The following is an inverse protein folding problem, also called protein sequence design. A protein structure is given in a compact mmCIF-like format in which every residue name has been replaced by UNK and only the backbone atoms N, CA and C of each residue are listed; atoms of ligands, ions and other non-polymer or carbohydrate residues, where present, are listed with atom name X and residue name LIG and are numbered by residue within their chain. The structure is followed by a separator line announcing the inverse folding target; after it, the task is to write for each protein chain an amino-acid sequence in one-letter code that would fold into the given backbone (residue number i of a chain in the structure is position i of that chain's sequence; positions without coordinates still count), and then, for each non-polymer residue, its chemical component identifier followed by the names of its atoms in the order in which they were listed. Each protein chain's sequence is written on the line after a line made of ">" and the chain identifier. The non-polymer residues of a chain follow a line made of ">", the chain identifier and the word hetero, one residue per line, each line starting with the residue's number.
data_IF_160140720695
#
_entry.id   IF_160140720695
#
_cell.length_a   1.000
_cell.length_b   1.000
_cell.length_c   1.000
_cell.angle_alpha   90.00
_cell.angle_beta   90.00
_cell.angle_gamma   90.00
#
_symmetry.space_group_name_H-M   'P 1'
#
loop_
_entity.id
_entity.type
_entity.pdbx_description
1 polymer ?
#
# COMPACT_ATOMS: atom_id res chain seq x y z
N UNK A 1 17.39 16.52 -24.09
CA UNK A 1 18.14 15.55 -22.91
C UNK A 1 17.98 15.98 -21.36
N UNK A 2 17.08 16.44 -20.70
CA UNK A 2 17.33 16.47 -19.56
C UNK A 2 16.98 15.60 -18.28
N UNK A 3 16.75 14.50 -18.83
CA UNK A 3 16.26 13.32 -17.88
C UNK A 3 17.13 12.09 -17.40
N UNK A 4 18.32 12.68 -17.59
CA UNK A 4 19.84 11.37 -17.40
C UNK A 4 20.27 11.71 -15.75
N UNK A 5 19.85 13.07 -15.03
CA UNK A 5 20.44 13.07 -13.71
C UNK A 5 19.59 12.44 -13.03
N UNK A 6 20.39 11.53 -12.26
CA UNK A 6 19.47 10.46 -10.61
C UNK A 6 19.43 12.25 -9.57
N UNK A 7 18.28 11.96 -9.19
CA UNK A 7 17.41 13.38 -8.28
C UNK A 7 17.35 12.06 -7.11
N UNK A 8 17.09 12.86 -5.63
CA UNK A 8 16.82 12.10 -4.89
C UNK A 8 15.34 11.61 -4.53
N UNK A 9 14.57 12.10 -5.27
CA UNK A 9 12.94 11.54 -5.31
C UNK A 9 13.37 10.44 -6.20
N UNK A 10 13.91 10.09 -7.69
CA UNK A 10 13.98 9.31 -8.27
C UNK A 10 15.00 8.38 -7.58
N UNK A 11 15.90 8.43 -7.35
CA UNK A 11 16.94 7.45 -6.42
C UNK A 11 16.20 6.83 -5.47
N UNK A 12 15.16 7.32 -4.33
CA UNK A 12 14.08 7.02 -3.81
C UNK A 12 13.20 5.84 -3.62
N UNK A 13 12.37 6.57 -5.40
CA UNK A 13 11.27 5.58 -5.74
C UNK A 13 12.48 4.25 -6.25
N UNK A 14 13.19 4.10 -7.26
CA UNK A 14 14.13 3.21 -7.05
C UNK A 14 14.54 1.92 -6.23
N UNK A 15 14.73 2.47 -5.05
CA UNK A 15 14.84 1.55 -3.82
C UNK A 15 13.67 1.07 -3.44
N UNK A 16 12.61 1.90 -3.49
CA UNK A 16 11.31 1.45 -3.24
C UNK A 16 10.82 0.51 -3.92
N UNK A 17 10.97 0.34 -5.53
CA UNK A 17 10.62 -0.73 -6.27
C UNK A 17 11.67 -1.49 -6.86
N UNK A 18 12.94 -1.39 -6.43
CA UNK A 18 13.87 -3.13 -6.62
C UNK A 18 14.36 -3.18 -5.64
N UNK A 19 14.41 -2.43 -4.05
CA UNK A 19 15.18 -3.18 -3.32
C UNK A 19 16.96 -2.14 -3.21
N UNK A 20 17.05 -3.14 -2.36
CA UNK A 20 18.61 -2.31 -1.71
C UNK A 20 19.84 -2.50 -2.58
N UNK A 21 19.32 -3.80 -3.28
CA UNK A 21 20.21 -4.59 -4.40
C UNK A 21 20.46 -3.58 -5.62
N UNK A 22 21.44 -2.64 -6.04
CA UNK A 22 21.77 -1.77 -7.11
C UNK A 22 21.90 -2.86 -8.66
N UNK A 23 22.61 -4.09 -8.35
CA UNK A 23 22.22 -5.08 -9.32
C UNK A 23 21.19 -5.23 -10.26
N UNK A 24 20.10 -5.41 -9.08
CA UNK A 24 19.03 -5.75 -9.06
C UNK A 24 17.93 -4.33 -10.28
N UNK A 25 18.59 -3.32 -10.38
CA UNK A 25 18.04 -1.57 -10.87
C UNK A 25 18.02 -2.15 -12.68
N UNK A 26 17.01 -1.20 -12.64
CA UNK A 26 17.21 -1.07 -14.39
C UNK A 26 19.15 -0.42 -14.65
N UNK A 27 19.92 -1.01 -15.67
CA UNK A 27 21.02 -0.93 -16.51
C UNK A 27 21.36 0.80 -16.39
N UNK A 28 20.71 1.28 -17.16
CA UNK A 28 20.99 2.90 -17.38
C UNK A 28 20.81 3.43 -15.78
N UNK A 29 20.14 3.22 -15.12
CA UNK A 29 19.57 3.52 -13.55
C UNK A 29 21.03 3.63 -12.33
N UNK A 30 21.63 2.37 -12.65
CA UNK A 30 22.63 1.51 -11.88
C UNK A 30 24.01 2.89 -11.86
N UNK A 31 24.72 3.48 -12.96
CA UNK A 31 26.08 3.75 -12.66
C UNK A 31 25.34 5.32 -12.08
N UNK A 32 24.26 6.02 -12.78
CA UNK A 32 24.09 7.26 -11.95
C UNK A 32 23.49 7.04 -10.55
N UNK A 33 22.98 6.14 -9.83
CA UNK A 33 22.84 5.67 -8.52
C UNK A 33 23.97 5.56 -8.34
N UNK A 34 25.30 5.17 -8.47
CA UNK A 34 26.54 4.69 -7.40
C UNK A 34 26.94 6.38 -7.68
N UNK A 35 27.07 7.22 -8.57
CA UNK A 35 27.16 8.57 -9.05
C UNK A 35 26.79 9.40 -7.68
N UNK A 36 25.46 9.27 -7.55
CA UNK A 36 24.47 10.06 -6.53
C UNK A 36 24.73 9.87 -5.45
N UNK A 37 25.69 8.40 -4.78
CA UNK A 37 25.41 7.78 -3.41
C UNK A 37 27.07 8.83 -3.31
N UNK A 38 27.96 8.71 -4.23
CA UNK A 38 29.02 9.28 -3.72
C UNK A 38 28.91 11.04 -3.06
N UNK A 39 28.17 11.28 -4.20
CA UNK A 39 27.65 12.79 -3.84
C UNK A 39 26.96 13.30 -2.48
N UNK A 40 26.01 11.81 -2.32
CA UNK A 40 25.11 12.32 -1.17
C UNK A 40 25.27 11.00 -0.20
N UNK A 41 26.48 10.86 0.86
CA UNK A 41 26.40 9.74 1.84
C UNK A 41 25.37 9.42 2.12
N UNK A 42 24.38 10.30 2.54
CA UNK A 42 23.72 9.97 3.74
C UNK A 42 22.48 8.80 3.14
N UNK A 43 22.27 8.81 1.80
CA UNK A 43 21.09 8.00 1.08
C UNK A 43 21.63 6.39 1.21
N UNK A 44 22.96 6.10 1.15
CA UNK A 44 23.88 5.06 1.45
C UNK A 44 23.57 4.01 2.72
N UNK A 45 22.63 5.52 3.94
CA UNK A 45 22.19 4.51 5.14
C UNK A 45 20.90 3.93 4.73
N UNK A 46 20.20 4.62 4.32
CA UNK A 46 18.54 4.31 3.45
C UNK A 46 19.09 3.03 2.59
N UNK A 47 19.85 2.83 1.56
CA UNK A 47 20.11 1.78 0.73
C UNK A 47 20.33 0.86 1.69
N UNK A 48 21.08 0.82 2.53
CA UNK A 48 21.28 -0.58 3.36
C UNK A 48 20.69 -0.84 3.70
N UNK A 49 19.69 -0.06 4.70
CA UNK A 49 18.12 -0.57 5.27
C UNK A 49 17.67 -1.12 4.81
N UNK A 50 17.25 -0.88 3.46
CA UNK A 50 16.72 -1.47 2.22
C UNK A 50 17.22 -2.80 1.81
N UNK A 51 17.98 -2.87 1.78
CA UNK A 51 19.19 -4.25 1.55
C UNK A 51 18.86 -5.28 2.65
N UNK A 52 19.52 -4.92 3.79
CA UNK A 52 18.94 -5.54 4.90
C UNK A 52 17.40 -5.86 5.46
N UNK A 53 16.25 -5.38 5.05
CA UNK A 53 15.18 -5.70 5.02
C UNK A 53 15.07 -6.97 3.73
N UNK A 54 15.32 -6.57 2.61
CA UNK A 54 15.63 -7.83 1.42
C UNK A 54 16.06 -9.07 1.99
N UNK A 55 17.24 -9.08 2.68
CA UNK A 55 18.04 -9.89 3.51
C UNK A 55 17.27 -10.54 3.90
N UNK A 56 16.26 -10.16 5.11
CA UNK A 56 15.49 -10.57 6.17
C UNK A 56 14.48 -11.55 5.42
N UNK A 57 13.55 -11.08 4.39
CA UNK A 57 12.79 -11.58 3.62
C UNK A 57 12.70 -12.31 3.03
N UNK A 58 13.92 -12.57 2.43
CA UNK A 58 14.96 -13.69 2.05
C UNK A 58 14.65 -14.89 3.54
N UNK A 59 15.43 -14.63 4.30
CA UNK A 59 15.48 -15.61 4.76
C UNK A 59 14.15 -16.06 6.03
N UNK A 60 13.44 -15.26 5.49
CA UNK A 60 12.04 -15.71 6.67
C UNK A 60 10.88 -16.47 5.59
N UNK A 61 11.43 -16.70 4.03
CA UNK A 61 10.76 -17.60 3.42
C UNK A 61 10.74 -18.90 3.70
N UNK A 62 9.09 -18.89 3.96
CA UNK A 62 8.18 -20.41 4.31
C UNK A 62 8.48 -21.76 3.82
N UNK A 63 8.59 -22.60 4.31
CA UNK A 63 9.35 -23.97 3.47
C UNK A 63 8.35 -24.09 2.34
N UNK A 64 8.96 -24.73 1.46
CA UNK A 64 8.25 -25.01 -0.07
C UNK A 64 6.51 -25.98 0.75
N UNK A 65 5.30 -25.74 -0.33
CA UNK A 65 4.49 -26.19 0.32
C UNK A 65 4.76 -27.59 -0.33
N UNK A 66 3.70 -28.77 0.68
CA UNK A 66 3.94 -30.19 0.65
C UNK A 66 3.30 -31.07 -0.96
N UNK A 67 3.56 -32.05 -1.18
CA UNK A 67 3.14 -32.48 -2.06
C UNK A 67 1.66 -32.27 -2.60
N UNK A 68 1.26 -32.48 -1.43
CA UNK A 68 -0.41 -32.64 -1.49
C UNK A 68 -1.04 -31.57 -1.49
N UNK A 69 -0.76 -30.20 -1.01
CA UNK A 69 -1.40 -28.54 -1.28
C UNK A 69 -0.69 -28.42 -2.66
N UNK A 70 0.80 -28.75 -2.88
CA UNK A 70 1.04 -28.62 -4.22
C UNK A 70 0.10 -29.05 -5.38
N UNK A 71 -0.31 -30.74 -5.23
CA UNK A 71 -1.40 -31.10 -5.82
C UNK A 71 -2.82 -30.44 -6.13
N UNK A 72 -3.30 -29.94 -4.55
CA UNK A 72 -4.43 -29.44 -4.67
C UNK A 72 -4.47 -27.96 -5.49
N UNK A 73 -3.46 -27.15 -5.39
CA UNK A 73 -3.48 -26.22 -6.22
C UNK A 73 -3.62 -26.00 -7.23
N UNK A 74 -2.48 -27.16 -7.89
CA UNK A 74 -2.72 -27.43 -9.29
C UNK A 74 -3.80 -27.52 -9.60
N UNK A 75 -4.88 -28.75 -8.95
CA UNK A 75 -5.64 -29.30 -9.49
C UNK A 75 -6.80 -28.17 -9.46
N UNK A 76 -6.79 -26.93 -8.48
CA UNK A 76 -7.31 -25.88 -8.61
C UNK A 76 -7.81 -25.29 -9.54
N UNK A 77 -6.59 -24.60 -10.04
CA UNK A 77 -6.03 -23.86 -11.18
C UNK A 77 -6.44 -24.44 -12.24
N UNK A 78 -6.60 -25.71 -12.63
CA UNK A 78 -7.12 -26.43 -13.73
C UNK A 78 -8.38 -26.43 -13.82
N UNK A 79 -9.22 -26.50 -12.81
CA UNK A 79 -10.92 -26.22 -12.75
C UNK A 79 -11.19 -24.70 -13.44
N UNK A 80 -10.20 -24.00 -12.66
CA UNK A 80 -10.96 -22.55 -12.72
C UNK A 80 -10.67 -22.25 -14.49
N UNK A 81 -12.12 -21.97 -15.04
CA UNK A 81 -12.10 -21.90 -16.35
C UNK A 81 -11.24 -20.34 -17.03
N UNK A 82 -10.22 -20.78 -17.94
CA UNK A 82 -10.00 -19.53 -18.38
C UNK A 82 -11.26 -18.78 -19.02
N UNK A 83 -11.28 -17.33 -18.28
CA UNK A 83 -12.00 -16.42 -18.96
C UNK A 83 -11.58 -16.16 -20.68
N UNK A 84 -12.58 -16.85 -21.41
CA UNK A 84 -12.94 -16.63 -22.68
C UNK A 84 -11.80 -15.17 -22.92
N UNK A 85 -11.14 -15.30 -24.23
CA UNK A 85 -10.46 -14.39 -24.78
C UNK A 85 -10.80 -13.26 -24.99
N UNK A 86 -10.45 -11.99 -24.07
CA UNK A 86 -11.56 -10.81 -23.96
C UNK A 86 -11.35 -10.27 -25.27
N UNK A 87 -12.44 -9.96 -25.91
CA UNK A 87 -12.35 -9.07 -27.47
C UNK A 87 -11.75 -7.57 -26.86
N UNK A 88 -10.59 -7.64 -27.97
CA UNK A 88 -9.95 -6.70 -27.89
C UNK A 88 -10.80 -5.24 -27.87
N UNK A 89 -10.22 -4.30 -26.43
CA UNK A 89 -11.83 -3.27 -26.09
C UNK A 89 -11.99 -2.30 -26.69
N UNK A 90 -13.28 -2.83 -27.75
CA UNK A 90 -13.90 -1.64 -28.35
C UNK A 90 -14.17 -0.50 -27.61
N UNK A 91 -13.74 0.28 -27.88
CA UNK A 91 -14.48 1.63 -26.97
C UNK A 91 -15.82 1.45 -27.11
N UNK A 92 -16.18 1.45 -26.08
CA UNK A 92 -17.65 1.80 -25.99
C UNK A 92 -17.03 3.13 -25.13
N UNK A 93 -18.68 3.93 -25.90
CA UNK A 93 -18.95 5.15 -25.69
C UNK A 93 -19.81 4.70 -23.95
N UNK A 94 -19.44 4.78 -23.19
CA UNK A 94 -20.32 4.64 -21.94
C UNK A 94 -21.29 5.98 -22.08
N UNK A 95 -22.20 6.14 -22.35
CA UNK A 95 -22.68 7.34 -22.03
C UNK A 95 -22.73 8.08 -20.78
N UNK A 96 -22.18 9.06 -20.72
CA UNK A 96 -21.66 9.68 -19.37
C UNK A 96 -23.23 10.14 -18.36
N UNK A 97 -23.04 9.19 -17.72
CA UNK A 97 -24.91 9.31 -16.84
C UNK A 97 -24.62 11.13 -16.39
N UNK A 98 -24.93 12.15 -16.16
CA UNK A 98 -24.80 13.03 -15.69
C UNK A 98 -24.93 13.06 -13.81
N UNK A 99 -23.42 13.24 -13.50
CA UNK A 99 -23.88 12.83 -12.15
C UNK A 99 -24.71 13.69 -11.30
N UNK A 100 -25.17 12.98 -10.75
CA UNK A 100 -26.26 13.69 -9.37
C UNK A 100 -26.49 15.16 -9.12
N UNK A 101 -24.69 15.17 -8.80
CA UNK A 101 -24.58 17.35 -8.95
C UNK A 101 -24.79 18.02 -9.62
N UNK A 102 -25.10 17.16 -11.22
CA UNK A 102 -25.67 18.56 -12.09
C UNK A 102 -26.89 18.19 -12.33
N UNK A 103 -27.77 17.52 -11.93
CA UNK A 103 -28.89 17.16 -11.72
C UNK A 103 -29.71 17.59 -10.53
N UNK A 104 -29.14 17.96 -9.42
CA UNK A 104 -29.88 18.91 -8.19
C UNK A 104 -29.17 20.47 -8.22
N UNK A 105 -28.32 20.77 -9.63
CA UNK A 105 -27.66 22.42 -9.62
C UNK A 105 -29.16 22.67 -10.41
N UNK A 106 -29.53 21.84 -11.64
CA UNK A 106 -30.53 22.25 -12.49
C UNK A 106 -32.05 22.37 -12.01
N UNK A 107 -32.31 22.12 -10.57
CA UNK A 107 -33.21 21.92 -9.47
C UNK A 107 -33.29 23.46 -8.89
N UNK A 108 -32.10 24.07 -8.18
CA UNK A 108 -32.20 24.68 -7.67
C UNK A 108 -31.75 26.35 -8.55
N UNK A 109 -31.83 26.24 -9.60
CA UNK A 109 -31.45 27.60 -10.52
C UNK A 109 -30.39 28.05 -10.62
N UNK A 110 -29.13 27.54 -9.76
CA UNK A 110 -28.11 28.27 -9.51
C UNK A 110 -27.09 27.64 -10.60
N UNK A 111 -26.51 28.44 -11.02
CA UNK A 111 -25.74 28.53 -12.19
C UNK A 111 -24.55 28.00 -11.49
N UNK A 112 -23.49 26.55 -12.70
CA UNK A 112 -22.64 25.79 -12.29
C UNK A 112 -21.50 26.41 -11.84
N UNK A 113 -20.97 27.43 -11.94
CA UNK A 113 -19.89 28.70 -11.12
C UNK A 113 -20.21 28.57 -9.57
N UNK A 114 -21.22 28.66 -9.48
CA UNK A 114 -21.95 29.17 -7.39
C UNK A 114 -20.97 27.54 -6.59
N UNK A 115 -21.42 26.49 -7.44
CA UNK A 115 -20.81 25.47 -6.79
C UNK A 115 -19.17 25.34 -6.45
N UNK A 116 -18.49 26.13 -7.54
CA UNK A 116 -16.76 25.95 -7.51
C UNK A 116 -16.92 26.96 -6.05
N UNK A 117 -17.36 28.15 -6.17
CA UNK A 117 -16.91 28.78 -5.11
C UNK A 117 -17.72 28.45 -3.83
N UNK A 118 -18.31 27.39 -3.57
CA UNK A 118 -18.97 27.04 -2.10
C UNK A 118 -17.69 25.58 -1.58
N UNK A 119 -17.49 25.02 -2.64
CA UNK A 119 -16.21 23.86 -2.47
C UNK A 119 -14.96 24.69 -2.23
N UNK A 120 -14.95 25.64 -3.00
CA UNK A 120 -13.40 26.20 -2.36
C UNK A 120 -13.15 27.13 -0.88
N UNK A 121 -14.62 27.54 -0.13
CA UNK A 121 -14.72 27.86 0.91
C UNK A 121 -14.98 26.82 2.05
N UNK A 122 -15.25 25.63 1.24
CA UNK A 122 -15.18 24.53 2.28
C UNK A 122 -13.75 23.75 2.57
N UNK A 123 -12.71 23.99 1.30
CA UNK A 123 -11.30 23.37 1.08
C UNK A 123 -10.29 24.13 2.36
N UNK A 124 -10.98 25.71 2.28
CA UNK A 124 -9.84 26.40 2.64
C UNK A 124 -10.35 26.38 4.20
N UNK A 125 -11.73 25.72 4.76
CA UNK A 125 -11.89 25.85 5.53
C UNK A 125 -11.42 24.69 6.60
N UNK A 126 -11.43 23.62 5.36
CA UNK A 126 -10.87 22.60 5.93
C UNK A 126 -9.31 22.06 6.64
N UNK A 127 -8.30 22.85 5.54
CA UNK A 127 -7.21 23.59 5.59
C UNK A 127 -6.61 24.13 6.38
N UNK A 128 -7.72 25.19 6.77
CA UNK A 128 -7.19 26.00 8.41
C UNK A 128 -7.30 25.13 9.65
N UNK A 129 -8.44 24.51 10.08
CA UNK A 129 -8.84 23.73 10.85
C UNK A 129 -7.93 22.22 11.18
N UNK A 130 -7.48 22.07 9.74
CA UNK A 130 -6.26 20.71 10.03
C UNK A 130 -4.93 21.22 9.72
N UNK A 131 -4.80 22.01 10.16
CA UNK A 131 -3.23 22.68 10.20
C UNK A 131 -2.97 22.76 11.56
N UNK A 132 -3.91 22.84 12.72
CA UNK A 132 -3.70 23.20 14.08
C UNK A 132 -3.36 22.29 15.41
N UNK A 133 -4.08 21.00 15.05
CA UNK A 133 -3.89 19.76 16.20
C UNK A 133 -2.91 19.12 15.37
N UNK A 134 -1.37 19.44 15.30
CA UNK A 134 -0.73 18.27 15.99
C UNK A 134 -0.34 17.89 17.03
N UNK A 135 -1.78 17.76 17.50
CA UNK A 135 -1.83 16.70 19.01
C UNK A 135 -1.52 15.30 18.59
N UNK A 136 -0.34 15.02 19.20
CA UNK A 136 0.41 13.64 19.57
C UNK A 136 -1.22 12.57 19.57
N UNK A 137 -1.31 11.65 18.91
CA UNK A 137 -1.70 10.57 19.35
C UNK A 137 -0.66 9.76 19.56
N UNK A 138 -0.27 9.88 20.91
CA UNK A 138 0.08 9.24 21.65
C UNK A 138 -0.62 7.88 21.76
N UNK A 139 -0.06 6.88 20.97
CA UNK A 139 0.17 5.51 21.19
C UNK A 139 -0.24 5.44 22.45
N UNK A 140 -0.83 4.95 23.34
CA UNK A 140 -0.48 4.57 24.29
C UNK A 140 0.29 3.32 24.38
N UNK A 141 0.90 3.42 25.27
CA UNK A 141 2.28 1.77 25.37
C UNK A 141 1.42 0.82 25.38
N UNK A 142 1.80 -0.02 24.25
CA UNK A 142 1.41 -1.51 24.11
C UNK A 142 1.25 -2.43 25.48
N UNK A 143 0.23 -2.90 25.66
CA UNK A 143 0.29 -3.55 27.00
C UNK A 143 1.19 -4.84 27.21
N UNK A 144 2.23 -5.06 28.20
CA UNK A 144 2.96 -5.17 28.15
C UNK A 144 2.82 -6.83 27.48
N UNK A 145 3.60 -7.94 26.79
CA UNK A 145 3.76 -9.07 26.27
C UNK A 145 3.08 -10.13 27.34
N UNK A 146 3.28 -10.03 28.51
CA UNK A 146 2.45 -11.05 29.22
C UNK A 146 1.42 -10.71 29.60
N UNK A 147 0.83 -9.81 29.40
CA UNK A 147 -0.68 -9.61 29.78
C UNK A 147 -1.77 -10.12 28.45
N UNK A 148 -1.00 -10.08 27.44
CA UNK A 148 -1.49 -10.72 26.03
C UNK A 148 -1.84 -12.72 26.40
N UNK A 149 -0.56 -13.23 26.73
CA UNK A 149 -0.32 -14.59 27.16
C UNK A 149 -1.41 -14.92 28.08
N UNK A 150 -1.64 -13.97 29.42
CA UNK A 150 -2.45 -14.71 30.89
C UNK A 150 -3.74 -14.36 30.41
N UNK A 151 -4.37 -12.99 29.36
CA UNK A 151 -5.50 -12.98 28.89
C UNK A 151 -6.50 -14.41 28.17
N UNK A 152 -5.12 -14.75 26.88
CA UNK A 152 -4.77 -16.05 26.43
C UNK A 152 -5.65 -17.05 27.07
N UNK A 153 -4.51 -17.19 28.22
CA UNK A 153 -4.66 -18.51 28.50
C UNK A 153 -6.26 -18.62 29.43
N UNK A 154 -6.41 -17.76 29.93
CA UNK A 154 -7.73 -17.38 31.28
C UNK A 154 -9.00 -18.06 29.79
N UNK A 155 -9.14 -17.22 28.52
CA UNK A 155 -10.04 -17.75 28.16
C UNK A 155 -10.34 -18.52 27.21
N UNK A 156 -9.17 -19.60 27.70
CA UNK A 156 -9.19 -20.99 27.17
C UNK A 156 -9.19 -21.77 27.79
N UNK A 157 -8.82 -21.31 29.39
CA UNK A 157 -9.53 -22.27 30.72
C UNK A 157 -11.22 -22.16 30.90
N UNK A 158 -11.72 -20.99 30.95
CA UNK A 158 -12.79 -20.57 31.08
C UNK A 158 -13.82 -21.63 29.95
N UNK A 159 -13.06 -22.29 28.78
CA UNK A 159 -14.11 -22.70 27.53
C UNK A 159 -14.08 -24.55 28.06
N UNK A 160 -13.36 -25.17 29.21
CA UNK A 160 -13.00 -26.39 29.43
C UNK A 160 -13.64 -26.95 30.74
N UNK A 161 -14.25 -26.45 31.37
CA UNK A 161 -14.91 -26.23 32.68
C UNK A 161 -16.46 -26.76 32.29
N UNK A 162 -16.81 -26.73 30.95
CA UNK A 162 -18.54 -27.01 31.36
C UNK A 162 -18.60 -28.51 30.30
N UNK A 163 -17.48 -29.18 29.59
CA UNK A 163 -17.77 -30.30 28.92
C UNK A 163 -17.31 -31.59 29.58
N UNK A 164 -17.23 -31.31 31.09
CA UNK A 164 -16.87 -32.62 31.89
C UNK A 164 -18.13 -32.90 33.01
N UNK A 165 -19.05 -32.16 33.16
CA UNK A 165 -20.42 -32.51 33.80
C UNK A 165 -21.83 -33.10 32.91
N UNK A 166 -21.54 -33.97 31.90
CA UNK A 166 -22.30 -34.53 31.29
C UNK A 166 -22.34 -36.11 30.89
#
# INVERSE_FOLDING_TARGET
>A
MEDQRMTAARFTGLVDAYGGDLARWPADSQAPARNFLRRHPRYARELAASAELDAALVASRPPPAGPQLAAAIRARRAAVPVPPPVPASVPVLVPLRPSPVVRWAAVLGTPPWAALAAGLVAFVLGALVGASDGALVSVADPPDAATWIEASISAAAGDIEWEVLR
#
